data_IF_196486342388
#
_entry.id   IF_196486342388
#
_cell.length_a   1.000
_cell.length_b   1.000
_cell.length_c   1.000
_cell.angle_alpha   90.00
_cell.angle_beta   90.00
_cell.angle_gamma   90.00
#
_symmetry.space_group_name_H-M   'P 1'
#
loop_
_entity.id
_entity.type
_entity.pdbx_description
1 polymer ?
#
# COMPACT_ATOMS: atom_id res chain seq x y z
N UNK A 1 -7.30 7.75 14.20
CA UNK A 1 -6.22 7.97 14.11
C UNK A 1 -5.72 8.34 12.36
N UNK A 2 -5.96 9.09 11.59
CA UNK A 2 -5.03 9.14 10.45
C UNK A 2 -3.83 8.72 10.85
N UNK A 3 -3.16 8.33 10.44
CA UNK A 3 -1.96 7.81 10.46
C UNK A 3 -1.53 8.43 9.02
N UNK A 4 -1.13 9.63 8.78
CA UNK A 4 -0.67 10.39 7.41
C UNK A 4 0.79 8.59 7.12
N UNK A 5 0.41 7.87 5.67
CA UNK A 5 1.18 7.25 5.57
C UNK A 5 2.79 7.78 5.72
N UNK A 6 3.52 8.32 6.61
CA UNK A 6 4.64 7.85 6.35
C UNK A 6 5.30 6.51 5.52
N UNK A 7 5.40 6.84 4.31
CA UNK A 7 6.05 5.77 3.02
C UNK A 7 6.99 5.27 4.19
N UNK A 8 7.30 4.65 5.17
CA UNK A 8 8.63 4.31 5.28
C UNK A 8 8.18 3.30 4.23
N UNK A 9 9.31 2.45 3.46
CA UNK A 9 9.48 1.47 2.49
C UNK A 9 8.89 0.09 3.32
N UNK A 10 7.82 -0.63 2.99
CA UNK A 10 7.78 -1.91 2.74
C UNK A 10 6.38 -2.22 4.00
N UNK A 11 5.71 -1.61 4.19
CA UNK A 11 4.82 -1.90 4.76
C UNK A 11 3.19 -3.05 4.13
N UNK A 12 3.47 -2.05 2.54
CA UNK A 12 2.09 -2.17 1.70
C UNK A 12 2.52 -3.29 0.83
N UNK A 13 2.07 -4.37 0.11
CA UNK A 13 2.41 -4.90 -1.09
C UNK A 13 1.26 -5.32 -1.66
N UNK A 14 1.36 -5.36 -3.18
CA UNK A 14 0.03 -6.02 -4.01
C UNK A 14 0.44 -7.77 -3.26
N UNK A 15 -0.66 -7.96 -3.12
CA UNK A 15 -0.72 -9.57 -3.37
C UNK A 15 -0.64 -10.53 -5.23
N UNK A 16 -0.22 -11.01 -4.97
CA UNK A 16 -0.43 -11.98 -6.48
C UNK A 16 -1.39 -12.85 -7.00
N UNK A 17 -1.98 -12.14 -7.60
CA UNK A 17 -3.45 -12.80 -8.28
C UNK A 17 -3.48 -14.01 -8.61
N UNK A 18 -4.21 -14.91 -8.79
CA UNK A 18 -4.18 -16.26 -9.06
C UNK A 18 -4.62 -15.95 -10.92
N UNK A 19 -3.58 -16.99 -11.78
CA UNK A 19 -3.97 -16.63 -12.81
C UNK A 19 -5.15 -17.29 -13.01
N UNK A 20 -5.88 -16.88 -13.85
CA UNK A 20 -7.14 -17.58 -14.63
C UNK A 20 -7.13 -18.92 -15.34
N UNK A 21 -6.07 -19.80 -15.33
CA UNK A 21 -5.73 -20.84 -16.33
C UNK A 21 -5.41 -22.08 -14.84
N UNK A 22 -6.48 -22.41 -14.41
CA UNK A 22 -7.04 -23.08 -13.33
C UNK A 22 -5.88 -23.70 -12.62
N UNK A 23 -4.91 -23.41 -12.51
CA UNK A 23 -3.04 -23.98 -12.03
C UNK A 23 -3.31 -23.85 -10.04
N UNK A 24 -4.07 -23.57 -9.68
CA UNK A 24 -4.31 -23.38 -8.11
C UNK A 24 -3.73 -21.81 -8.14
N UNK A 25 -4.18 -21.89 -6.35
CA UNK A 25 -3.51 -20.07 -5.67
C UNK A 25 -1.97 -20.21 -5.71
N UNK A 26 -1.61 -19.10 -6.40
CA UNK A 26 -0.56 -18.13 -5.93
C UNK A 26 -0.43 -18.57 -4.46
N UNK A 27 -1.58 -17.50 -4.12
CA UNK A 27 -1.79 -17.30 -2.54
C UNK A 27 -1.09 -18.37 -1.65
N UNK A 28 -2.45 -19.59 -2.04
CA UNK A 28 -2.06 -20.86 -0.95
C UNK A 28 -1.23 -21.62 -1.57
N UNK A 29 0.24 -21.52 -2.42
CA UNK A 29 1.24 -21.65 -2.32
C UNK A 29 2.32 -21.24 -1.38
N UNK A 30 2.22 -19.59 -1.26
CA UNK A 30 3.36 -19.27 -0.74
C UNK A 30 2.66 -18.67 0.63
N UNK A 31 1.38 -18.82 1.56
CA UNK A 31 1.01 -18.67 2.48
C UNK A 31 0.28 -19.56 2.85
N UNK A 32 -0.13 -19.56 4.38
CA UNK A 32 -0.90 -19.82 5.76
C UNK A 32 -1.87 -19.12 5.55
N UNK A 33 -3.06 -19.13 5.37
CA UNK A 33 -4.04 -18.49 5.77
C UNK A 33 -4.50 -18.92 7.64
N UNK A 34 -4.04 -17.94 8.37
CA UNK A 34 -4.15 -18.15 9.70
C UNK A 34 -5.51 -17.59 10.10
N UNK A 35 -6.19 -16.51 9.49
CA UNK A 35 -7.56 -16.53 9.82
C UNK A 35 -7.83 -15.99 9.24
N UNK A 36 -9.63 -15.34 9.02
CA UNK A 36 -10.27 -14.64 7.82
C UNK A 36 -9.98 -15.16 6.48
N UNK A 37 -10.23 -14.60 5.62
CA UNK A 37 -10.59 -15.59 3.74
C UNK A 37 -10.07 -14.35 2.75
N UNK A 38 -9.06 -14.64 2.22
CA UNK A 38 -8.80 -13.91 0.50
C UNK A 38 -9.59 -13.82 -0.26
N UNK A 39 -10.51 -12.38 -0.61
CA UNK A 39 -10.93 -12.47 -1.12
C UNK A 39 -10.95 -11.30 -2.46
N UNK A 40 -10.07 -12.37 -3.48
CA UNK A 40 -9.24 -11.57 -4.66
C UNK A 40 -9.73 -10.73 -5.27
N UNK A 41 -11.71 -10.86 -5.36
CA UNK A 41 -12.67 -10.45 -5.92
C UNK A 41 -12.80 -8.76 -5.64
N UNK A 42 -12.61 -8.42 -4.06
CA UNK A 42 -13.23 -7.52 -3.16
C UNK A 42 -12.00 -6.90 -2.90
N UNK A 43 -12.20 -5.38 -2.99
CA UNK A 43 -10.97 -4.74 -2.15
C UNK A 43 -10.90 -4.40 -0.85
N UNK A 44 -9.61 -4.94 -0.17
CA UNK A 44 -9.07 -5.32 0.87
C UNK A 44 -8.16 -5.22 1.40
N UNK A 45 -7.48 -5.24 2.67
CA UNK A 45 -6.46 -5.46 3.09
C UNK A 45 -6.18 -7.01 4.06
N UNK A 46 -4.36 -7.70 3.64
CA UNK A 46 -4.72 -8.98 4.21
C UNK A 46 -3.25 -8.82 5.16
N UNK A 47 -3.28 -9.34 6.31
CA UNK A 47 -2.40 -8.49 7.39
C UNK A 47 -1.43 -9.66 7.22
N UNK A 48 -0.13 -9.50 6.84
CA UNK A 48 1.09 -10.69 6.58
C UNK A 48 1.63 -10.87 8.03
N UNK A 49 2.00 -11.37 9.08
CA UNK A 49 3.02 -12.11 10.07
C UNK A 49 3.99 -12.07 9.46
N UNK A 50 5.20 -12.78 10.41
CA UNK A 50 6.41 -13.33 10.34
C UNK A 50 6.21 -14.74 10.43
N UNK A 51 7.18 -15.17 10.30
CA UNK A 51 7.37 -17.09 10.74
C UNK A 51 6.90 -16.97 12.24
N UNK A 52 7.40 -16.47 13.29
CA UNK A 52 7.04 -16.33 14.29
C UNK A 52 5.71 -15.83 15.04
N UNK A 53 4.68 -15.46 13.79
CA UNK A 53 3.56 -14.62 13.85
C UNK A 53 3.68 -13.21 14.61
N UNK A 54 4.80 -13.04 14.64
CA UNK A 54 4.83 -11.86 15.31
C UNK A 54 4.64 -10.31 14.09
N UNK A 55 4.57 -9.12 15.05
CA UNK A 55 4.03 -8.30 13.87
C UNK A 55 4.51 -6.92 14.27
N UNK A 56 5.25 -5.92 13.62
CA UNK A 56 6.02 -4.95 13.36
C UNK A 56 5.12 -3.68 14.62
N UNK A 57 6.15 -3.39 15.19
CA UNK A 57 5.39 -2.22 15.79
C UNK A 57 4.84 -1.01 15.44
N UNK A 58 5.42 -0.92 13.72
CA UNK A 58 5.01 0.32 12.90
C UNK A 58 3.71 -0.32 12.39
N UNK A 59 3.14 -1.81 12.44
CA UNK A 59 1.81 -2.26 11.97
C UNK A 59 0.93 -2.16 12.99
N UNK A 60 1.34 -2.55 13.98
CA UNK A 60 0.25 -2.08 15.28
C UNK A 60 -0.17 -0.57 15.68
N UNK A 61 1.08 0.12 15.05
CA UNK A 61 0.57 1.35 15.41
C UNK A 61 -0.20 1.91 14.21
N UNK A 62 0.14 1.44 12.90
CA UNK A 62 -1.26 1.48 12.23
C UNK A 62 -2.60 1.06 12.29
N UNK A 63 -1.90 -0.32 12.91
CA UNK A 63 -3.52 -0.87 13.86
C UNK A 63 -4.63 -0.11 14.77
N UNK A 64 -3.86 1.18 15.26
CA UNK A 64 -3.91 1.26 17.12
C UNK A 64 -4.15 0.58 18.02
N UNK A 65 -3.63 -0.74 18.21
CA UNK A 65 -3.32 -1.92 18.95
C UNK A 65 -1.78 -2.06 19.80
N UNK A 66 -1.05 -0.91 19.58
CA UNK A 66 0.31 -0.79 20.21
C UNK A 66 0.49 -0.81 21.59
N UNK A 67 -1.08 -0.33 22.08
CA UNK A 67 -0.86 -0.42 23.32
C UNK A 67 -1.24 -1.52 24.03
N UNK A 68 -1.74 -2.64 23.65
CA UNK A 68 -1.91 -3.95 24.09
C UNK A 68 -1.24 -4.56 24.36
N UNK A 69 -1.42 -5.19 25.00
CA UNK A 69 -0.29 -6.61 26.41
C UNK A 69 -0.31 -7.88 24.85
N UNK A 70 -1.67 -8.08 24.78
CA UNK A 70 -1.84 -9.10 23.91
C UNK A 70 -2.72 -8.94 22.66
N UNK A 71 -2.75 -9.29 21.48
CA UNK A 71 -3.88 -9.05 20.24
C UNK A 71 -4.14 -10.40 20.00
N UNK A 72 -5.16 -10.55 19.70
CA UNK A 72 -6.43 -11.47 19.15
C UNK A 72 -6.40 -11.51 17.76
N UNK A 73 -6.80 -12.66 16.91
CA UNK A 73 -7.15 -12.85 15.75
C UNK A 73 -8.43 -11.76 15.07
N UNK A 74 -9.45 -11.71 16.14
CA UNK A 74 -10.27 -10.63 16.07
C UNK A 74 -10.06 -9.41 16.06
N UNK A 75 -9.03 -9.19 17.04
CA UNK A 75 -8.66 -7.69 17.24
C UNK A 75 -8.25 -6.78 16.04
N UNK A 76 -7.89 -7.81 14.82
CA UNK A 76 -7.20 -7.69 13.41
C UNK A 76 -8.48 -7.36 12.83
N UNK A 77 -9.09 -8.27 12.24
CA UNK A 77 -9.99 -8.97 11.38
C UNK A 77 -10.71 -7.56 11.31
N UNK A 78 -11.67 -7.30 10.22
CA UNK A 78 -12.55 -6.55 10.14
C UNK A 78 -12.17 -5.05 10.75
N UNK A 79 -10.59 -4.95 11.00
CA UNK A 79 -10.57 -3.19 11.08
C UNK A 79 -10.91 -2.35 9.88
N UNK A 80 -11.33 -1.16 9.76
CA UNK A 80 -11.67 -0.69 8.72
C UNK A 80 -10.24 0.42 8.28
N UNK A 81 -10.33 0.59 6.99
CA UNK A 81 -9.25 1.72 6.82
C UNK A 81 -10.14 3.07 5.71
N UNK A 82 -10.07 4.08 5.60
CA UNK A 82 -10.05 4.48 4.48
C UNK A 82 -8.45 5.02 3.48
N UNK A 83 -9.28 4.32 2.47
CA UNK A 83 -8.05 4.76 1.65
C UNK A 83 -8.40 6.58 0.63
N UNK A 84 -7.55 7.43 0.89
CA UNK A 84 -7.66 8.75 0.18
C UNK A 84 -7.41 8.63 -0.54
N UNK A 85 -8.30 9.37 -1.58
CA UNK A 85 -7.71 9.45 -2.95
C UNK A 85 -6.64 10.50 -3.34
N UNK A 86 -6.07 10.43 -3.84
CA UNK A 86 -5.03 11.92 -4.41
C UNK A 86 -5.90 13.04 -4.64
N UNK A 87 -6.99 12.87 -5.83
CA UNK A 87 -7.83 14.41 -5.73
C UNK A 87 -8.31 14.78 -4.47
N UNK A 88 -8.75 14.06 -3.45
CA UNK A 88 -9.30 14.21 -2.12
C UNK A 88 -8.06 14.80 -1.44
N UNK A 89 -7.10 14.03 -1.12
CA UNK A 89 -5.98 14.58 -0.38
C UNK A 89 -5.42 15.74 -0.84
N UNK A 90 -4.98 16.12 -1.68
CA UNK A 90 -4.52 17.21 -2.68
C UNK A 90 -5.28 18.37 -2.80
N UNK A 91 -4.98 19.81 -2.10
CA UNK A 91 -5.36 20.40 -2.44
C UNK A 91 -4.74 21.68 -3.30
N UNK A 92 -5.39 22.04 -4.99
CA UNK A 92 -4.35 22.69 -5.67
C UNK A 92 -4.86 24.40 -5.55
N UNK A 93 -3.73 25.15 -4.91
CA UNK A 93 -3.51 26.62 -4.82
C UNK A 93 -2.63 27.38 -6.20
N UNK A 94 -3.22 27.56 -7.07
CA UNK A 94 -2.40 28.10 -8.75
C UNK A 94 -1.83 26.84 -9.25
N UNK A 95 -0.92 26.60 -9.30
CA UNK A 95 0.14 25.42 -10.17
C UNK A 95 0.45 24.73 -9.17
N UNK A 96 0.23 24.67 -7.84
CA UNK A 96 0.73 23.86 -7.02
C UNK A 96 -0.29 23.12 -5.91
N UNK A 97 0.26 21.65 -5.74
CA UNK A 97 -0.82 21.12 -4.95
C UNK A 97 -0.14 21.28 -3.56
N UNK A 98 -0.77 21.15 -2.52
CA UNK A 98 -0.10 21.39 -1.07
C UNK A 98 -1.33 19.86 -0.42
N UNK A 99 -0.49 18.93 0.13
CA UNK A 99 -1.69 18.04 1.20
C UNK A 99 -2.79 18.59 2.05
N UNK A 100 -3.59 18.24 1.86
CA UNK A 100 -4.65 18.66 3.30
C UNK A 100 -4.75 18.37 4.45
N UNK A 101 -4.35 19.68 5.31
CA UNK A 101 -3.72 18.73 6.40
C UNK A 101 -5.50 19.05 7.34
N UNK A 102 -6.59 19.16 7.41
CA UNK A 102 -7.73 18.72 7.34
C UNK A 102 -7.83 17.04 7.07
N UNK A 103 -6.97 16.27 8.69
CA UNK A 103 -7.36 14.84 8.45
C UNK A 103 -8.85 14.29 8.83
N UNK A 104 -9.72 14.95 9.56
CA UNK A 104 -10.88 14.37 9.66
C UNK A 104 -12.24 14.95 8.67
N UNK A 105 -11.56 15.90 8.27
CA UNK A 105 -12.60 16.17 6.65
C UNK A 105 -12.34 14.84 5.59
N UNK A 106 -10.68 14.53 5.63
CA UNK A 106 -10.50 13.62 4.98
C UNK A 106 -10.90 12.15 5.18
N UNK A 107 -11.30 11.84 6.47
CA UNK A 107 -11.58 10.86 6.78
C UNK A 107 -12.78 10.53 6.63
N UNK A 108 -13.66 11.66 7.07
CA UNK A 108 -15.20 11.26 6.18
C UNK A 108 -15.78 11.68 4.98
N UNK A 109 -14.75 12.05 3.67
CA UNK A 109 -14.89 11.98 2.57
C UNK A 109 -15.87 11.25 2.31
N UNK A 110 -16.67 11.08 1.31
CA UNK A 110 -17.46 9.88 0.93
C UNK A 110 -16.70 9.68 -0.26
N UNK A 111 -15.82 9.99 -0.89
CA UNK A 111 -15.38 9.80 -2.10
C UNK A 111 -14.21 8.20 -1.68
N UNK A 112 -13.64 8.70 -0.30
CA UNK A 112 -12.88 7.12 0.52
C UNK A 112 -13.53 6.48 -0.03
N UNK A 113 -12.40 4.87 -0.27
CA UNK A 113 -12.70 3.89 -0.45
C UNK A 113 -12.32 3.05 1.33
N UNK A 114 -13.55 2.50 1.30
CA UNK A 114 -13.37 1.94 2.77
C UNK A 114 -12.46 0.39 2.59
N UNK A 115 -11.99 0.12 3.01
CA UNK A 115 -11.45 -1.47 2.91
C UNK A 115 -11.20 -1.95 4.83
N UNK A 116 -11.21 -3.15 4.65
CA UNK A 116 -11.48 -4.03 5.48
C UNK A 116 -10.24 -4.79 5.85
N UNK A 117 -9.52 -5.64 6.85
CA UNK A 117 -8.39 -6.75 6.78
C UNK A 117 -9.08 -7.98 7.20
N UNK A 118 -9.21 -8.31 5.75
CA UNK A 118 -10.21 -9.29 5.69
C UNK A 118 -9.53 -10.66 6.44
N UNK A 119 -8.08 -10.67 5.64
CA UNK A 119 -7.26 -12.31 6.71
C UNK A 119 -6.21 -11.44 7.17
N UNK A 120 -5.48 -12.97 7.82
CA UNK A 120 -4.35 -12.74 8.63
C UNK A 120 -3.47 -13.66 8.02
N UNK A 121 -2.61 -13.53 7.25
CA UNK A 121 -1.22 -15.12 6.38
C UNK A 121 0.00 -14.65 7.11
N UNK A 122 0.46 -15.79 6.79
CA UNK A 122 1.71 -15.97 7.17
C UNK A 122 2.66 -17.16 6.08
N UNK A 123 3.66 -16.55 5.31
CA UNK A 123 4.26 -16.86 4.58
C UNK A 123 5.22 -18.44 5.26
N UNK A 124 4.90 -19.82 4.18
CA UNK A 124 5.47 -20.91 3.91
C UNK A 124 7.07 -20.70 4.40
N UNK A 125 7.50 -21.57 5.07
CA UNK A 125 8.53 -22.37 5.42
C UNK A 125 9.75 -22.09 4.62
N UNK A 126 9.08 -22.92 3.26
CA UNK A 126 9.46 -23.47 2.37
C UNK A 126 9.92 -21.45 1.61
N UNK A 127 8.87 -21.02 1.44
CA UNK A 127 9.35 -19.47 0.97
C UNK A 127 9.50 -18.32 1.52
N UNK A 128 9.86 -18.47 2.82
CA UNK A 128 10.32 -17.89 3.85
C UNK A 128 11.33 -16.46 3.38
N UNK A 129 12.19 -16.88 2.56
CA UNK A 129 12.73 -16.15 1.49
C UNK A 129 12.39 -14.72 0.47
N UNK A 130 11.29 -15.00 0.77
CA UNK A 130 10.38 -14.03 -0.42
C UNK A 130 9.48 -13.45 0.69
N UNK A 131 8.67 -14.09 1.85
CA UNK A 131 7.86 -14.48 2.13
C UNK A 131 8.38 -13.41 3.67
N UNK A 132 9.33 -13.69 4.45
CA UNK A 132 9.79 -13.32 5.72
C UNK A 132 8.96 -12.19 5.81
N UNK A 133 8.73 -11.08 6.89
CA UNK A 133 8.29 -10.04 7.58
C UNK A 133 6.90 -9.69 8.16
N UNK A 134 6.30 -8.83 8.34
CA UNK A 134 4.97 -8.32 8.43
C UNK A 134 4.98 -7.17 7.73
N UNK A 135 3.98 -7.00 7.42
CA UNK A 135 2.85 -5.84 7.08
C UNK A 135 1.77 -5.96 5.99
N UNK A 136 1.24 -5.08 5.56
CA UNK A 136 -0.08 -5.24 4.92
C UNK A 136 -0.14 -5.59 3.64
N UNK A 137 -0.80 -6.63 3.20
CA UNK A 137 -1.06 -6.77 1.73
C UNK A 137 -2.38 -6.15 1.39
N UNK A 138 -2.28 -5.92 -0.26
CA UNK A 138 -3.74 -5.52 -0.83
C UNK A 138 -4.14 -6.21 -2.11
N UNK A 139 -5.42 -6.23 -2.04
CA UNK A 139 -5.98 -7.58 -3.47
C UNK A 139 -6.06 -6.32 -4.83
N UNK A 140 -5.25 -6.95 -5.71
CA UNK A 140 -5.52 -6.49 -7.48
C UNK A 140 -6.86 -5.60 -7.21
N UNK A 141 -8.12 -6.45 -6.86
CA UNK A 141 -9.46 -5.78 -6.55
C UNK A 141 -9.77 -3.56 -6.24
N UNK A 142 -8.78 -3.99 -5.24
CA UNK A 142 -8.07 -2.50 -4.50
C UNK A 142 -7.62 -1.26 -5.71
N UNK A 143 -6.68 -2.06 -5.93
CA UNK A 143 -6.11 -0.89 -6.93
C UNK A 143 -6.46 -0.75 -8.39
N UNK A 144 -7.70 -2.33 -8.98
CA UNK A 144 -8.14 -1.55 -9.81
C UNK A 144 -9.73 -0.17 -9.53
N UNK A 145 -10.26 -0.63 -8.55
CA UNK A 145 -10.93 0.62 -7.86
C UNK A 145 -10.22 2.10 -7.63
N UNK A 146 -9.38 1.71 -7.33
CA UNK A 146 -8.29 3.12 -6.61
C UNK A 146 -8.28 3.85 -8.64
N UNK A 147 -7.89 3.31 -9.45
CA UNK A 147 -7.59 3.54 -11.17
C UNK A 147 -9.03 3.89 -11.62
N UNK A 148 -10.14 2.68 -11.24
CA UNK A 148 -11.40 3.77 -11.96
C UNK A 148 -11.86 5.05 -11.12
N UNK A 149 -11.75 4.99 -9.89
CA UNK A 149 -12.45 6.43 -9.27
C UNK A 149 -11.16 7.17 -9.28
N UNK A 150 -9.69 7.30 -9.61
CA UNK A 150 -9.04 8.24 -10.45
C UNK A 150 -9.13 8.68 -11.46
N UNK A 151 -9.19 8.11 -12.19
CA UNK A 151 -9.03 7.98 -13.70
C UNK A 151 -9.32 9.22 -14.72
N UNK A 152 -10.41 10.09 -13.89
CA UNK A 152 -11.43 11.12 -14.44
C UNK A 152 -11.39 12.29 -13.52
N UNK A 153 -10.39 11.88 -12.81
CA UNK A 153 -10.00 13.32 -11.45
C UNK A 153 -9.19 14.17 -12.12
N UNK A 154 -8.96 15.43 -11.11
CA UNK A 154 -8.88 16.89 -12.16
C UNK A 154 -7.05 16.38 -12.05
N UNK A 155 -6.67 15.93 -11.11
CA UNK A 155 -5.21 15.65 -10.59
C UNK A 155 -4.34 15.17 -12.03
N UNK A 156 -4.98 13.47 -11.99
CA UNK A 156 -5.11 12.49 -13.38
C UNK A 156 -4.69 13.34 -15.02
N UNK A 157 -6.15 14.30 -14.76
CA UNK A 157 -5.89 15.36 -16.29
C UNK A 157 -4.90 16.15 -16.51
N UNK A 158 -5.05 17.10 -15.69
CA UNK A 158 -3.65 17.72 -15.12
C UNK A 158 -1.96 17.24 -15.61
N UNK A 159 -2.52 15.95 -14.78
CA UNK A 159 -0.98 15.16 -15.31
C UNK A 159 -0.45 15.18 -16.56
N UNK A 160 -1.50 14.03 -17.39
CA UNK A 160 -1.40 14.23 -18.75
C UNK A 160 -1.08 15.48 -19.65
N UNK A 161 -1.24 16.16 -19.27
CA UNK A 161 -1.48 17.52 -19.61
C UNK A 161 0.42 18.06 -19.32
N UNK A 162 1.59 17.70 -18.53
CA UNK A 162 2.44 17.90 -18.27
C UNK A 162 3.42 17.15 -18.67
N UNK A 163 4.47 17.38 -18.55
CA UNK A 163 5.50 16.52 -18.32
C UNK A 163 7.25 16.23 -17.62
N UNK A 164 6.02 16.72 -16.78
CA UNK A 164 6.44 16.72 -15.04
C UNK A 164 5.61 16.07 -13.91
N UNK A 165 6.49 15.69 -13.26
CA UNK A 165 5.30 15.36 -11.89
C UNK A 165 4.71 16.25 -11.12
N UNK A 166 3.40 16.68 -10.96
CA UNK A 166 2.48 17.68 -10.67
C UNK A 166 2.18 18.01 -9.34
N UNK A 167 2.70 16.92 -8.52
CA UNK A 167 2.42 16.54 -7.39
C UNK A 167 3.92 17.39 -6.27
N UNK A 168 5.04 16.70 -7.34
CA UNK A 168 6.52 16.92 -7.08
C UNK A 168 7.10 18.48 -7.38
N UNK A 169 6.52 18.60 -8.50
CA UNK A 169 7.26 19.75 -9.14
C UNK A 169 8.57 19.34 -10.28
N UNK A 170 8.53 17.66 -10.43
CA UNK A 170 9.90 17.30 -10.41
C UNK A 170 9.86 16.41 -11.72
N UNK A 171 10.89 17.17 -13.00
CA UNK A 171 10.58 16.47 -14.57
C UNK A 171 11.01 14.69 -14.50
N UNK A 172 10.24 14.26 -15.21
CA UNK A 172 10.09 13.16 -15.55
C UNK A 172 11.62 12.08 -16.03
N UNK A 173 12.55 13.13 -16.74
CA UNK A 173 13.39 13.10 -17.29
C UNK A 173 14.60 13.48 -16.46
N UNK A 174 14.82 13.93 -15.36
CA UNK A 174 15.88 14.30 -14.61
C UNK A 174 16.51 13.33 -14.38
N UNK A 175 17.77 13.80 -15.34
CA UNK A 175 19.35 12.37 -14.83
C UNK A 175 19.51 12.75 -13.53
N UNK A 176 19.72 13.72 -13.14
CA UNK A 176 20.40 14.29 -11.87
C UNK A 176 19.87 13.50 -10.64
N UNK A 177 18.56 13.31 -10.53
CA UNK A 177 18.16 12.03 -9.25
C UNK A 177 19.03 10.49 -10.22
N UNK A 178 19.32 10.42 -11.16
CA UNK A 178 19.82 8.89 -11.29
C UNK A 178 21.39 8.92 -10.89
N UNK A 179 22.05 10.49 -11.44
CA UNK A 179 23.28 10.56 -10.81
C UNK A 179 23.18 10.87 -9.44
N UNK A 180 22.79 11.07 -8.77
CA UNK A 180 22.87 11.07 -6.92
C UNK A 180 22.23 10.16 -6.48
N UNK A 181 21.88 9.38 -6.95
CA UNK A 181 21.02 8.09 -6.22
C UNK A 181 22.50 7.05 -6.51
N UNK A 182 22.96 6.97 -7.79
CA UNK A 182 24.60 5.86 -8.21
C UNK A 182 25.52 7.09 -7.21
N UNK A 183 25.48 7.93 -7.25
CA UNK A 183 26.68 8.60 -6.33
C UNK A 183 26.67 8.42 -5.23
N UNK A 184 25.30 7.81 -4.19
CA UNK A 184 25.20 7.20 -2.97
C UNK A 184 25.46 5.56 -3.23
N UNK A 185 25.43 4.95 -3.79
CA UNK A 185 25.70 3.63 -3.69
C UNK A 185 26.90 2.83 -4.31
N UNK A 186 27.90 3.92 -4.98
CA UNK A 186 29.04 3.61 -5.65
C UNK A 186 28.71 3.07 -7.14
N UNK A 187 30.24 3.26 -7.21
CA UNK A 187 30.60 2.69 -8.68
C UNK A 187 30.49 1.42 -9.21
N UNK A 188 30.03 0.46 -7.99
CA UNK A 188 30.02 -0.72 -8.63
C UNK A 188 28.72 -1.85 -8.20
N UNK A 189 27.46 -0.91 -8.39
CA UNK A 189 26.24 -1.30 -7.96
C UNK A 189 25.27 -1.30 -9.65
N UNK A 190 25.38 -2.76 -9.53
CA UNK A 190 24.36 -2.54 -11.31
C UNK A 190 23.05 -2.30 -10.84
N UNK A 191 22.83 -0.81 -12.22
CA UNK A 191 21.64 -0.19 -11.83
C UNK A 191 20.35 -0.92 -12.24
N UNK A 192 19.74 -0.83 -10.84
CA UNK A 192 18.29 -1.25 -10.93
C UNK A 192 16.89 -0.67 -10.99
N UNK A 193 16.74 -0.21 -12.37
CA UNK A 193 15.75 0.45 -12.75
C UNK A 193 14.36 0.07 -12.32
N UNK A 194 13.56 0.96 -11.23
CA UNK A 194 12.69 0.70 -10.82
C UNK A 194 11.45 1.61 -10.96
N UNK A 195 10.60 0.75 -11.96
CA UNK A 195 9.64 1.73 -13.00
C UNK A 195 8.60 1.78 -12.17
#
# INVERSE_FOLDING_TARGET
LVNTLNLGMQQWTLLPSNPNDGQGSVIDTMYDVLAGEIKEDEPGLILQVDSKNQIYESVLETLGLSKKSSISFEDILNQEFKIILNNDYYQQIGDIFYPNQDLKQLYTNENSITVKVQAIIRGKEEQSMITNGSGFGYTNALTEQVVEKNKNSNIVKLQKEKDYNILTNTPFNDTTTKESILGYLGDDTIPVAIY
#
